data_IF_866023964759
#
_entry.id   IF_866023964759
#
_cell.length_a   1.000
_cell.length_b   1.000
_cell.length_c   1.000
_cell.angle_alpha   90.00
_cell.angle_beta   90.00
_cell.angle_gamma   90.00
#
_symmetry.space_group_name_H-M   'P 1'
#
loop_
_entity.id
_entity.type
_entity.pdbx_description
1 polymer ?
#
# COMPACT_ATOMS: atom_id res chain seq x y z
N UNK A 1 77.16 16.65 -9.22
CA UNK A 1 77.22 17.21 -8.39
C UNK A 1 75.69 18.17 -8.19
N UNK A 2 74.59 17.42 -8.48
CA UNK A 2 73.99 16.89 -7.25
C UNK A 2 73.06 15.75 -7.99
N UNK A 3 73.77 14.64 -8.09
CA UNK A 3 73.09 13.28 -8.05
C UNK A 3 72.91 12.76 -6.82
N UNK A 4 72.24 13.00 -6.00
CA UNK A 4 71.53 12.31 -4.76
C UNK A 4 70.41 13.18 -4.42
N UNK A 5 69.60 12.65 -2.98
CA UNK A 5 68.38 13.33 -2.86
C UNK A 5 67.06 13.54 -3.52
N UNK A 6 66.12 13.37 -3.86
CA UNK A 6 65.25 12.20 -3.17
C UNK A 6 64.58 11.10 -3.85
N UNK A 7 65.09 9.99 -3.93
CA UNK A 7 64.37 8.48 -3.91
C UNK A 7 63.95 8.27 -2.72
N UNK A 8 62.78 8.08 -2.52
CA UNK A 8 62.13 7.06 -1.53
C UNK A 8 61.78 8.27 -0.20
N UNK A 9 60.44 8.68 -0.72
CA UNK A 9 59.21 9.01 0.29
C UNK A 9 58.65 7.52 0.69
N UNK A 10 59.02 6.76 1.41
CA UNK A 10 58.04 5.44 1.63
C UNK A 10 56.89 6.15 2.98
N UNK A 11 55.82 7.12 1.93
CA UNK A 11 54.72 6.96 2.52
C UNK A 11 54.39 5.72 3.78
N UNK A 12 54.61 5.80 5.06
CA UNK A 12 54.12 4.45 5.71
C UNK A 12 52.69 4.76 5.58
N UNK A 13 52.15 3.16 4.89
CA UNK A 13 50.98 2.30 4.74
C UNK A 13 50.13 2.54 5.80
N UNK A 14 51.11 2.91 7.35
CA UNK A 14 50.04 3.29 8.08
C UNK A 14 49.38 4.45 8.54
N UNK A 15 50.03 5.68 7.84
CA UNK A 15 49.85 6.77 7.74
C UNK A 15 48.39 6.95 7.22
N UNK A 16 48.55 6.23 5.55
CA UNK A 16 47.33 6.24 4.71
C UNK A 16 46.06 5.48 5.28
N UNK A 17 46.40 3.93 6.19
CA UNK A 17 45.28 3.55 6.92
C UNK A 17 44.74 4.30 8.26
N UNK A 18 45.48 4.91 9.02
CA UNK A 18 44.94 5.49 10.00
C UNK A 18 44.34 7.04 9.36
N UNK A 19 44.30 7.46 8.09
CA UNK A 19 44.10 8.20 7.49
C UNK A 19 42.76 8.04 7.16
N UNK A 20 42.38 6.70 6.73
CA UNK A 20 41.17 6.17 6.02
C UNK A 20 40.28 5.74 7.20
N UNK A 21 41.12 5.33 8.46
CA UNK A 21 40.35 4.76 10.06
C UNK A 21 39.49 5.96 9.65
N UNK A 22 40.52 6.99 10.09
CA UNK A 22 39.69 8.39 10.94
C UNK A 22 39.13 8.85 9.84
N UNK A 23 38.87 8.93 8.58
CA UNK A 23 37.58 9.12 7.48
C UNK A 23 36.37 8.28 7.99
N UNK A 24 36.65 6.92 8.12
CA UNK A 24 35.34 6.40 7.89
C UNK A 24 34.83 6.56 9.75
N UNK A 25 35.66 7.07 10.83
CA UNK A 25 35.39 7.25 11.36
C UNK A 25 34.65 8.76 12.07
N UNK A 26 34.82 9.53 10.92
CA UNK A 26 34.14 11.10 10.58
C UNK A 26 32.73 10.36 10.21
N UNK A 27 32.51 9.77 9.53
CA UNK A 27 30.97 9.33 8.52
C UNK A 27 30.82 8.32 9.25
N UNK A 28 30.43 7.88 10.43
CA UNK A 28 29.84 6.99 11.10
C UNK A 28 28.46 7.57 12.05
N UNK A 29 28.99 9.30 12.38
CA UNK A 29 27.86 10.02 13.24
C UNK A 29 27.65 10.78 12.75
N UNK A 30 27.16 10.78 11.59
CA UNK A 30 26.21 11.77 10.59
C UNK A 30 25.29 10.65 10.00
N UNK A 31 25.23 9.50 9.72
CA UNK A 31 24.63 8.41 9.42
C UNK A 31 23.82 8.12 9.96
N UNK A 32 23.50 8.33 11.44
CA UNK A 32 22.28 7.69 11.77
C UNK A 32 21.36 8.49 11.88
N UNK A 33 21.52 10.04 12.11
CA UNK A 33 20.46 11.02 11.91
C UNK A 33 19.79 11.06 10.47
N UNK A 34 20.64 11.07 9.12
CA UNK A 34 19.89 10.76 8.10
C UNK A 34 18.87 9.41 7.58
N UNK A 35 19.18 8.27 8.46
CA UNK A 35 18.63 7.26 8.56
C UNK A 35 17.46 7.48 9.11
N UNK A 36 17.07 7.85 10.36
CA UNK A 36 16.16 7.77 11.01
C UNK A 36 15.17 8.66 10.39
N UNK A 37 15.78 10.17 9.53
CA UNK A 37 15.20 10.98 8.88
C UNK A 37 14.49 10.54 7.54
N UNK A 38 15.20 9.79 6.89
CA UNK A 38 14.87 8.37 5.94
C UNK A 38 13.37 7.70 6.34
N UNK A 39 13.71 6.80 7.22
CA UNK A 39 12.81 5.88 7.95
C UNK A 39 11.62 6.61 7.92
N UNK A 40 11.32 8.08 9.12
CA UNK A 40 9.84 9.02 8.84
C UNK A 40 9.34 8.90 7.36
N UNK A 41 10.11 9.07 6.22
CA UNK A 41 9.79 9.71 4.85
C UNK A 41 8.78 8.23 4.34
N UNK A 42 9.25 7.12 4.70
CA UNK A 42 8.87 5.66 3.96
C UNK A 42 7.35 5.32 4.02
N UNK A 43 7.07 5.36 3.08
CA UNK A 43 5.02 4.94 2.97
C UNK A 43 4.96 4.32 3.82
N UNK A 44 4.16 3.73 4.64
CA UNK A 44 3.33 2.71 5.04
C UNK A 44 2.14 2.82 5.18
N UNK A 45 1.45 1.81 5.02
CA UNK A 45 -0.35 1.13 5.29
C UNK A 45 -0.60 1.57 6.85
N UNK A 46 -1.49 2.39 7.03
CA UNK A 46 -2.65 2.78 8.40
C UNK A 46 -3.02 1.66 8.61
N UNK A 47 -2.94 0.29 8.72
CA UNK A 47 -3.67 -1.07 9.28
C UNK A 47 -4.47 -1.16 10.28
N UNK A 48 -5.58 0.02 10.29
CA UNK A 48 -6.53 0.07 11.23
C UNK A 48 -7.53 -0.80 11.05
N UNK A 49 -8.18 -0.45 9.87
CA UNK A 49 -9.16 -0.99 9.23
C UNK A 49 -9.33 -2.18 9.06
N UNK A 50 -10.70 -2.90 9.35
CA UNK A 50 -10.57 -4.50 8.76
C UNK A 50 -10.62 -4.93 7.50
N UNK A 51 -9.56 -5.89 7.62
CA UNK A 51 -9.02 -6.43 6.11
C UNK A 51 -10.06 -7.76 5.37
N UNK A 52 -11.00 -8.04 6.52
CA UNK A 52 -12.08 -8.83 5.78
C UNK A 52 -13.16 -7.97 6.06
N UNK A 53 -13.51 -7.28 4.39
CA UNK A 53 -15.13 -6.96 4.57
C UNK A 53 -15.98 -7.83 3.51
N UNK A 54 -17.24 -7.85 4.43
CA UNK A 54 -18.48 -8.51 4.00
C UNK A 54 -19.24 -6.98 3.36
N UNK A 55 -20.27 -7.55 2.52
CA UNK A 55 -21.43 -6.44 1.90
C UNK A 55 -22.08 -8.03 1.32
N UNK A 56 -23.57 -7.15 1.00
CA UNK A 56 -24.32 -8.20 0.40
C UNK A 56 -24.50 -7.74 -0.82
N UNK A 57 -25.27 -8.28 -1.85
CA UNK A 57 -25.47 -8.05 -3.48
C UNK A 57 -26.19 -7.00 -3.66
N UNK A 58 -25.74 -6.00 -4.43
CA UNK A 58 -26.46 -5.06 -5.22
C UNK A 58 -26.05 -3.75 -3.74
N UNK A 59 -25.70 -3.70 -2.94
CA UNK A 59 -24.78 -2.78 -2.14
C UNK A 59 -23.67 -2.24 -2.20
N UNK A 60 -22.99 -1.37 -2.33
CA UNK A 60 -21.58 -0.81 -1.95
C UNK A 60 -20.46 -1.82 -1.75
N UNK A 61 -19.89 -1.97 -1.91
CA UNK A 61 -18.49 -2.92 -1.13
C UNK A 61 -17.51 -1.23 -1.28
N UNK A 62 -17.15 -0.66 0.34
CA UNK A 62 -15.93 0.07 0.38
C UNK A 62 -14.77 -0.63 0.95
N UNK A 63 -13.78 -0.66 0.06
CA UNK A 63 -12.49 -1.74 0.45
C UNK A 63 -11.06 -0.39 1.19
N UNK A 64 -10.85 -0.13 2.39
CA UNK A 64 -10.38 0.58 3.29
C UNK A 64 -9.18 0.43 2.64
N UNK A 65 -7.91 1.95 2.47
CA UNK A 65 -6.86 1.85 2.15
C UNK A 65 -6.08 2.97 2.74
N UNK A 66 -5.72 3.15 3.55
CA UNK A 66 -4.81 4.58 4.24
C UNK A 66 -3.34 4.58 3.75
N UNK A 67 -3.14 5.36 3.63
CA UNK A 67 -1.32 5.85 3.11
C UNK A 67 -0.43 6.49 3.70
N UNK A 68 0.32 6.69 4.70
CA UNK A 68 1.02 7.75 5.52
C UNK A 68 2.24 8.20 4.36
N UNK A 69 2.81 9.30 4.87
CA UNK A 69 3.83 9.39 4.23
C UNK A 69 4.03 8.62 2.72
N UNK A 70 2.98 9.03 1.82
CA UNK A 70 2.81 8.31 0.20
C UNK A 70 4.40 9.60 -0.29
N UNK A 71 3.85 10.44 0.23
CA UNK A 71 5.35 11.80 -1.05
C UNK A 71 4.57 11.95 -2.02
N UNK A 72 5.26 11.93 -3.18
CA UNK A 72 5.10 11.90 -4.52
C UNK A 72 4.94 10.19 -5.40
N UNK A 73 4.77 9.24 -4.40
CA UNK A 73 4.17 7.92 -5.05
C UNK A 73 2.82 7.83 -5.43
N UNK A 74 2.81 7.03 -6.02
CA UNK A 74 1.16 6.24 -6.24
C UNK A 74 0.18 5.13 -5.61
N UNK A 75 -0.54 5.60 -5.37
CA UNK A 75 -1.45 4.76 -5.17
C UNK A 75 -2.15 3.47 -6.09
N UNK A 76 -2.31 2.06 -6.31
CA UNK A 76 -3.27 1.76 -7.41
C UNK A 76 -3.87 0.60 -6.45
N UNK A 77 -5.37 0.33 -6.70
CA UNK A 77 -5.75 -0.92 -6.73
C UNK A 77 -5.36 -2.13 -7.49
N UNK A 78 -5.83 -2.87 -7.49
CA UNK A 78 -5.51 -4.18 -8.27
C UNK A 78 -6.15 -5.43 -7.54
N UNK A 79 -6.68 -6.36 -8.78
CA UNK A 79 -7.68 -7.29 -8.59
C UNK A 79 -6.95 -8.44 -8.31
N UNK A 80 -6.57 -9.60 -7.30
CA UNK A 80 -5.22 -10.25 -7.50
C UNK A 80 -5.51 -11.63 -8.18
N UNK A 81 -6.92 -12.23 -8.36
CA UNK A 81 -6.91 -13.31 -9.56
C UNK A 81 -6.48 -12.93 -10.59
N UNK A 82 -6.91 -12.14 -11.29
CA UNK A 82 -6.38 -11.76 -12.61
C UNK A 82 -5.06 -10.59 -12.78
N UNK A 83 -4.66 -9.86 -11.90
CA UNK A 83 -3.85 -9.27 -11.68
C UNK A 83 -4.20 -7.51 -12.96
N UNK A 84 -5.42 -7.71 -12.42
CA UNK A 84 -6.00 -6.79 -13.37
C UNK A 84 -5.66 -5.17 -12.32
N UNK A 85 -5.60 -3.81 -12.59
CA UNK A 85 -5.46 -2.42 -12.36
C UNK A 85 -6.88 -1.96 -12.68
N UNK A 86 -7.28 -2.07 -11.26
CA UNK A 86 -8.85 -1.33 -11.27
C UNK A 86 -8.31 0.29 -11.19
N UNK A 87 -7.90 0.85 -10.51
CA UNK A 87 -7.55 2.47 -10.27
C UNK A 87 -5.83 2.96 -9.98
N UNK A 88 -5.72 4.05 -10.13
CA UNK A 88 -4.29 4.39 -9.79
C UNK A 88 -4.58 6.18 -9.76
N UNK A 89 -4.32 6.46 -8.38
CA UNK A 89 -4.88 7.61 -7.80
C UNK A 89 -6.23 7.58 -7.66
N UNK A 90 -6.72 8.64 -8.49
CA UNK A 90 -8.19 9.10 -8.41
C UNK A 90 -9.10 8.48 -9.73
N UNK A 91 -8.22 8.43 -10.64
CA UNK A 91 -8.28 7.64 -12.26
C UNK A 91 -8.60 6.15 -12.13
N UNK A 92 -10.00 5.48 -12.14
CA UNK A 92 -9.92 4.36 -13.12
C UNK A 92 -9.59 3.96 -14.14
N UNK A 93 -9.15 2.88 -14.04
CA UNK A 93 -8.60 1.91 -15.42
C UNK A 93 -9.37 0.92 -16.08
N UNK A 94 -9.78 0.13 -15.32
CA UNK A 94 -10.87 -0.33 -15.66
C UNK A 94 -12.26 -0.11 -16.54
N UNK A 95 -12.59 -1.08 -17.41
CA UNK A 95 -13.88 -0.21 -17.96
C UNK A 95 -15.02 -0.76 -17.35
N UNK A 96 -15.05 -1.58 -15.96
CA UNK A 96 -16.10 -1.96 -15.75
C UNK A 96 -16.48 -0.51 -14.68
N UNK A 97 -17.61 0.70 -14.75
CA UNK A 97 -17.85 1.60 -14.60
C UNK A 97 -18.34 1.66 -12.95
N UNK A 98 -18.49 0.60 -12.42
CA UNK A 98 -19.07 0.35 -10.99
C UNK A 98 -17.74 0.72 -10.07
N UNK A 99 -16.73 0.51 -10.56
CA UNK A 99 -15.50 0.70 -9.69
C UNK A 99 -14.59 2.21 -9.67
N UNK A 100 -14.45 2.75 -8.40
CA UNK A 100 -14.02 4.16 -8.24
C UNK A 100 -13.30 3.96 -7.12
N UNK A 101 -12.41 5.60 -6.91
CA UNK A 101 -12.03 6.05 -5.74
C UNK A 101 -12.68 6.92 -4.86
N UNK A 102 -12.65 6.77 -3.39
CA UNK A 102 -12.96 7.50 -2.50
C UNK A 102 -11.86 8.24 -1.78
N UNK A 103 -11.40 9.96 -2.14
CA UNK A 103 -10.60 9.73 -1.94
C UNK A 103 -10.50 11.77 -1.61
N UNK A 104 -10.54 11.67 -0.47
CA UNK A 104 -10.77 13.39 0.69
C UNK A 104 -9.69 14.02 -0.03
N UNK A 105 -9.91 15.11 -0.94
CA UNK A 105 -9.08 16.39 -1.19
C UNK A 105 -7.82 16.56 -0.18
N UNK A 106 -6.64 16.31 -0.30
CA UNK A 106 -5.31 16.09 1.13
C UNK A 106 -5.25 15.12 1.74
N UNK A 107 -6.31 14.12 1.74
CA UNK A 107 -6.62 12.65 2.90
C UNK A 107 -5.53 12.01 2.21
N UNK A 108 -5.11 10.81 3.30
CA UNK A 108 -4.44 10.04 3.16
C UNK A 108 -5.35 8.72 2.66
N UNK A 109 -6.76 8.68 2.57
CA UNK A 109 -7.29 7.72 1.92
C UNK A 109 -7.49 7.36 0.81
N UNK A 110 -7.31 6.47 0.18
CA UNK A 110 -7.63 5.54 -0.84
C UNK A 110 -8.79 4.21 -1.03
N UNK A 111 -9.78 4.87 -0.51
CA UNK A 111 -10.71 3.37 -0.48
C UNK A 111 -11.23 3.29 -2.09
N UNK A 112 -11.24 2.32 -2.10
CA UNK A 112 -11.80 1.66 -3.45
C UNK A 112 -13.41 1.25 -3.07
N UNK A 113 -14.30 1.64 -4.05
CA UNK A 113 -16.06 1.71 -3.89
C UNK A 113 -15.97 1.36 -4.78
N UNK A 114 -17.04 0.03 -4.81
CA UNK A 114 -17.16 -0.91 -6.06
C UNK A 114 -19.17 -0.99 -5.69
N UNK A 115 -19.84 -0.31 -6.74
CA UNK A 115 -20.77 -0.07 -6.74
C UNK A 115 -22.02 -1.22 -7.20
N UNK A 116 -23.23 -1.56 -6.50
CA UNK A 116 -24.02 -2.27 -6.87
C UNK A 116 -22.85 -4.09 -7.16
N UNK A 117 -22.48 -4.46 -6.06
CA UNK A 117 -21.55 -5.45 -5.61
C UNK A 117 -22.05 -6.47 -5.74
N UNK A 118 -21.51 -7.62 -6.53
CA UNK A 118 -22.13 -9.29 -7.16
C UNK A 118 -21.06 -10.09 -6.34
N UNK A 119 -21.70 -11.37 -6.48
CA UNK A 119 -20.97 -12.59 -6.00
C UNK A 119 -20.02 -12.81 -5.99
N UNK A 120 -19.76 -12.20 -7.67
CA UNK A 120 -18.04 -12.52 -8.78
C UNK A 120 -17.29 -11.81 -8.30
N UNK A 121 -17.56 -10.21 -7.51
CA UNK A 121 -16.64 -9.41 -6.99
C UNK A 121 -15.89 -10.04 -5.90
N UNK A 122 -16.14 -10.93 -4.73
CA UNK A 122 -15.48 -11.79 -3.45
C UNK A 122 -14.30 -12.40 -4.17
N UNK A 123 -13.71 -11.72 -3.11
CA UNK A 123 -11.78 -12.17 -3.68
C UNK A 123 -11.40 -11.18 -2.87
N UNK A 124 -9.75 -11.39 -2.90
CA UNK A 124 -8.62 -10.13 -2.97
C UNK A 124 -7.84 -9.03 -3.60
N UNK A 125 -8.40 -8.58 -3.18
CA UNK A 125 -7.78 -6.97 -3.45
C UNK A 125 -6.56 -6.28 -2.99
N UNK A 126 -5.58 -5.98 -3.92
CA UNK A 126 -4.61 -5.45 -3.16
C UNK A 126 -4.44 -3.91 -3.38
N UNK A 127 -4.30 -2.78 -2.69
CA UNK A 127 -3.69 -1.67 -2.32
C UNK A 127 -2.43 -1.04 -2.18
N UNK A 128 -1.89 -1.10 -3.42
CA UNK A 128 -0.29 -1.02 -3.98
C UNK A 128 0.08 0.74 -3.51
N UNK A 129 1.52 0.66 -3.28
CA UNK A 129 2.15 2.02 -3.37
C UNK A 129 3.52 1.65 -4.34
N UNK A 130 3.79 2.28 -5.03
CA UNK A 130 4.79 2.39 -6.18
C UNK A 130 6.18 2.64 -5.57
N UNK A 131 6.06 2.08 -4.30
CA UNK A 131 7.92 2.02 -3.32
C UNK A 131 8.73 1.15 -4.32
N UNK A 132 10.38 1.28 -3.73
CA UNK A 132 11.00 0.51 -4.47
C UNK A 132 11.80 -0.30 -3.08
N UNK A 133 11.03 -1.47 -2.69
CA UNK A 133 10.55 -2.45 -3.40
C UNK A 133 8.85 -2.34 -3.17
N UNK A 134 8.45 -2.80 -4.42
CA UNK A 134 6.83 -2.58 -4.00
C UNK A 134 6.57 -2.66 -2.59
N UNK A 135 5.33 -2.04 -1.67
CA UNK A 135 4.26 -2.60 -0.59
C UNK A 135 3.13 -2.29 -1.18
N UNK A 136 2.79 -3.48 -0.72
CA UNK A 136 0.74 -3.40 -0.61
C UNK A 136 0.29 -4.29 0.46
N UNK A 137 -1.11 -3.85 0.62
CA UNK A 137 -1.85 -3.81 1.76
C UNK A 137 -2.85 -5.14 1.02
N UNK A 138 -3.61 -5.99 1.22
CA UNK A 138 -4.38 -7.03 1.11
C UNK A 138 -5.57 -6.89 1.43
N UNK A 139 -6.95 -7.15 0.63
CA UNK A 139 -8.13 -7.01 1.47
C UNK A 139 -9.20 -7.98 0.85
N UNK A 140 -9.79 -9.05 1.61
CA UNK A 140 -10.54 -9.54 1.45
C UNK A 140 -11.76 -9.18 1.04
N UNK A 141 -12.75 -9.14 0.19
CA UNK A 141 -14.46 -9.23 0.07
C UNK A 141 -14.88 -10.27 -0.03
N UNK A 142 -15.68 -10.47 0.46
CA UNK A 142 -17.32 -11.31 0.64
C UNK A 142 -18.23 -10.79 0.39
N UNK A 143 -19.04 -10.70 -1.16
CA UNK A 143 -20.01 -10.43 -1.40
C UNK A 143 -21.35 -11.41 -1.08
N UNK A 144 -22.11 -11.71 0.10
CA UNK A 144 -22.74 -12.35 -0.03
C UNK A 144 -24.80 -12.30 -0.52
N UNK A 145 -25.09 -12.97 -0.96
CA UNK A 145 -26.61 -12.96 -1.80
C UNK A 145 -27.59 -12.14 -0.62
N UNK A 146 -28.55 -11.63 -1.06
CA UNK A 146 -29.61 -10.86 -0.68
C UNK A 146 -30.26 -11.99 0.18
N UNK A 147 -30.74 -11.69 1.48
CA UNK A 147 -31.22 -12.51 2.48
C UNK A 147 -32.56 -12.15 2.12
N UNK A 148 -32.90 -12.94 0.50
CA UNK A 148 -34.72 -13.51 0.21
C UNK A 148 -35.18 -14.69 0.82
N UNK A 149 -34.37 -14.77 1.69
CA UNK A 149 -34.98 -15.74 2.64
C UNK A 149 -35.70 -14.95 3.93
N UNK A 150 -35.90 -13.80 3.99
CA UNK A 150 -36.29 -12.97 5.50
C UNK A 150 -37.80 -12.69 4.82
N UNK A 151 -37.99 -11.83 3.81
CA UNK A 151 -39.29 -11.99 3.17
C UNK A 151 -40.24 -13.07 2.80
N UNK A 152 -39.33 -14.00 2.02
CA UNK A 152 -40.38 -15.29 1.74
C UNK A 152 -40.71 -16.11 3.26
N UNK A 153 -40.01 -15.93 4.29
CA UNK A 153 -40.45 -16.58 5.24
C UNK A 153 -41.83 -15.27 6.25
N UNK A 154 -41.25 -14.38 6.13
CA UNK A 154 -42.63 -13.53 6.39
C UNK A 154 -43.78 -13.41 5.46
N UNK A 155 -43.52 -13.88 4.34
CA UNK A 155 -44.49 -14.14 3.12
C UNK A 155 -45.35 -15.17 3.46
N UNK A 156 -44.44 -16.31 3.77
CA UNK A 156 -44.89 -17.53 3.86
C UNK A 156 -45.95 -17.62 5.52
N UNK A 157 -45.22 -17.11 6.09
CA UNK A 157 -45.73 -17.13 7.75
C UNK A 157 -47.27 -16.14 7.72
N UNK A 158 -47.19 -15.07 7.11
CA UNK A 158 -48.15 -14.31 6.52
C UNK A 158 -49.18 -15.10 5.84
N UNK A 159 -49.41 -15.62 5.31
CA UNK A 159 -50.26 -16.71 3.76
C UNK A 159 -50.96 -17.63 5.15
N UNK A 160 -49.95 -18.29 5.79
CA UNK A 160 -50.04 -19.81 7.06
C UNK A 160 -51.23 -19.17 8.51
N UNK A 161 -51.01 -17.94 8.45
CA UNK A 161 -52.00 -17.16 9.21
C UNK A 161 -53.39 -16.81 8.62
N UNK A 162 -53.47 -17.05 7.72
CA UNK A 162 -54.92 -16.50 6.93
C UNK A 162 -55.93 -17.89 6.57
N UNK A 163 -55.15 -18.77 6.40
CA UNK A 163 -55.93 -20.56 5.94
C UNK A 163 -56.32 -21.31 7.35
#
# INVERSE_FOLDING_TARGET
MISAIINNIRLQPFLYLILHIYLNHIQSTSQSSLNDFITMERPYFDDISPRNVSTVADEPAILKCRVRNKGNRTVSWMRKRDLHILTTNIYTYTGDQRFSVLHPPGGDDWDLRIDYAQKRDSGIYECQVNTEPKINLAVSLEVNAEADNRDKITESQYYDAKG
#
